data_IF_389644258714
#
_entry.id   IF_389644258714
#
_cell.length_a   1.000
_cell.length_b   1.000
_cell.length_c   1.000
_cell.angle_alpha   90.00
_cell.angle_beta   90.00
_cell.angle_gamma   90.00
#
_symmetry.space_group_name_H-M   'P 1'
#
loop_
_entity.id
_entity.type
_entity.pdbx_description
1 polymer ?
#
# COMPACT_ATOMS: atom_id res chain seq x y z
N UNK A 1 7.81 17.16 9.01
CA UNK A 1 6.26 16.53 8.58
C UNK A 1 5.50 15.28 8.96
N UNK A 2 4.91 15.21 9.75
CA UNK A 2 4.17 13.92 10.46
C UNK A 2 4.10 12.65 9.46
N UNK A 3 3.49 13.55 8.29
CA UNK A 3 2.40 12.95 7.21
C UNK A 3 3.29 12.00 6.09
N UNK A 4 4.10 13.24 5.83
CA UNK A 4 5.32 12.48 4.96
C UNK A 4 6.41 11.37 5.46
N UNK A 5 6.23 11.56 6.94
CA UNK A 5 7.29 10.44 8.06
C UNK A 5 6.39 9.05 7.58
N UNK A 6 4.88 9.69 8.43
CA UNK A 6 4.47 8.43 8.19
C UNK A 6 4.20 7.72 6.86
N UNK A 7 3.86 8.29 5.86
CA UNK A 7 4.18 7.47 4.66
C UNK A 7 5.23 6.64 3.91
N UNK A 8 6.24 7.22 4.01
CA UNK A 8 7.55 6.67 4.15
C UNK A 8 7.49 5.23 5.03
N UNK A 9 7.24 5.33 6.14
CA UNK A 9 7.31 4.06 6.92
C UNK A 9 5.93 2.83 6.66
N UNK A 10 5.15 3.74 5.70
CA UNK A 10 4.13 2.75 5.37
C UNK A 10 4.62 1.93 3.81
N UNK A 11 5.01 2.70 3.47
CA UNK A 11 5.96 1.87 2.33
C UNK A 11 6.88 1.09 2.24
N UNK A 12 7.30 1.11 3.34
CA UNK A 12 8.44 0.71 3.39
C UNK A 12 8.18 -0.91 3.97
N UNK A 13 7.30 -0.59 5.16
CA UNK A 13 6.33 -2.10 5.67
C UNK A 13 5.69 -2.48 4.45
N UNK A 14 5.29 -2.02 3.83
CA UNK A 14 4.53 -2.17 2.55
C UNK A 14 5.32 -3.26 1.17
N UNK A 15 6.52 -2.66 1.52
CA UNK A 15 7.37 -3.55 0.12
C UNK A 15 7.72 -4.61 0.97
N UNK A 16 7.95 -4.81 2.06
CA UNK A 16 8.59 -5.91 2.93
C UNK A 16 7.28 -6.92 3.12
N UNK A 17 5.82 -6.67 3.40
CA UNK A 17 4.98 -7.37 2.38
C UNK A 17 4.90 -7.84 1.28
N UNK A 18 5.06 -7.24 0.38
CA UNK A 18 4.72 -7.28 -0.99
C UNK A 18 6.21 -8.48 -1.36
N UNK A 19 7.31 -8.27 -0.89
CA UNK A 19 8.30 -9.52 -1.16
C UNK A 19 8.20 -10.66 -0.20
N UNK A 20 7.62 -10.70 0.37
CA UNK A 20 7.24 -11.90 1.35
C UNK A 20 6.08 -12.81 1.47
N UNK A 21 5.10 -12.42 0.63
CA UNK A 21 3.55 -12.71 0.48
C UNK A 21 3.12 -12.91 -0.81
N UNK A 22 3.68 -13.71 -1.38
CA UNK A 22 2.83 -13.57 -2.40
C UNK A 22 1.46 -13.39 -2.67
N UNK A 23 0.71 -12.58 -3.55
CA UNK A 23 -0.51 -12.00 -3.39
C UNK A 23 -1.25 -13.05 -4.79
N UNK A 24 -0.41 -12.37 -6.09
CA UNK A 24 -1.33 -13.30 -6.89
C UNK A 24 -0.92 -14.99 -7.16
N UNK A 25 -0.17 -15.37 -6.93
CA UNK A 25 0.23 -16.72 -6.62
C UNK A 25 -0.91 -17.38 -5.28
N UNK A 26 -1.21 -16.60 -4.41
CA UNK A 26 -2.20 -17.01 -3.17
C UNK A 26 -3.62 -17.54 -3.35
N UNK A 27 -4.01 -18.64 -2.68
CA UNK A 27 -5.48 -19.00 -3.00
C UNK A 27 -6.60 -18.66 -1.70
N UNK A 28 -8.13 -18.92 -2.46
CA UNK A 28 -9.03 -18.91 -1.66
C UNK A 28 -8.76 -17.26 -1.02
N UNK A 29 -9.22 -17.50 0.52
CA UNK A 29 -9.74 -16.37 1.43
C UNK A 29 -7.98 -15.94 1.81
N UNK A 30 -6.95 -16.05 1.90
CA UNK A 30 -5.44 -15.31 1.47
C UNK A 30 -5.30 -14.96 0.60
N UNK A 31 -5.92 -15.26 -0.59
CA UNK A 31 -5.66 -14.07 -1.92
C UNK A 31 -7.27 -13.59 -1.78
N UNK A 32 -8.02 -13.65 -1.08
CA UNK A 32 -8.95 -12.21 -0.87
C UNK A 32 -8.75 -11.38 -0.05
N UNK A 33 -7.85 -11.57 1.01
CA UNK A 33 -7.59 -11.24 2.42
C UNK A 33 -6.21 -9.99 2.18
N UNK A 34 -5.02 -10.53 1.35
CA UNK A 34 -4.00 -9.85 0.74
C UNK A 34 -4.43 -8.67 -0.43
N UNK A 35 -5.52 -9.35 -1.18
CA UNK A 35 -6.15 -7.85 -2.34
C UNK A 35 -6.43 -6.78 -1.51
N UNK A 36 -7.47 -7.05 -0.54
CA UNK A 36 -7.93 -6.14 0.28
C UNK A 36 -6.61 -5.76 1.23
N UNK A 37 -5.55 -5.76 1.54
CA UNK A 37 -4.57 -4.99 1.82
C UNK A 37 -3.95 -4.54 0.90
N UNK A 38 -3.48 -4.80 -0.16
CA UNK A 38 -3.27 -3.69 -1.68
C UNK A 38 -4.26 -2.41 -1.49
N UNK A 39 -5.46 -2.91 -1.64
CA UNK A 39 -6.23 -1.97 -2.19
C UNK A 39 -6.08 -0.95 -0.85
N UNK A 40 -6.14 -1.20 0.21
CA UNK A 40 -6.21 -0.41 1.43
C UNK A 40 -5.13 0.32 1.76
N UNK A 41 -3.43 -0.39 1.31
CA UNK A 41 -2.06 0.41 1.04
C UNK A 41 -2.50 1.42 -0.17
N UNK A 42 -2.79 1.27 -1.11
CA UNK A 42 -2.59 2.04 -2.09
C UNK A 42 -3.65 3.34 -1.71
N UNK A 43 -4.68 3.35 -1.48
CA UNK A 43 -6.15 4.43 -0.69
C UNK A 43 -5.41 5.21 0.30
N UNK A 44 -4.92 4.72 1.33
CA UNK A 44 -3.77 5.44 2.05
C UNK A 44 -3.05 6.51 1.75
N UNK A 45 -1.88 5.99 1.12
CA UNK A 45 -0.50 6.46 0.20
C UNK A 45 -1.41 7.04 -0.88
N UNK A 46 -2.63 7.25 -1.06
CA UNK A 46 -3.16 8.32 -2.58
C UNK A 46 -3.67 9.22 -1.42
N UNK A 47 -4.05 9.04 -0.70
CA UNK A 47 -4.80 10.17 -0.03
C UNK A 47 -3.51 11.04 1.04
N UNK A 48 -2.69 10.47 1.61
CA UNK A 48 -1.66 11.03 1.92
C UNK A 48 -0.78 11.87 1.19
N UNK A 49 -0.39 10.75 -0.13
CA UNK A 49 0.15 12.21 -0.95
C UNK A 49 -0.65 13.48 -1.04
N UNK A 50 -1.85 12.99 -1.35
CA UNK A 50 -2.94 14.22 -1.90
C UNK A 50 -2.99 15.70 -0.74
N UNK A 51 -2.92 14.84 0.65
CA UNK A 51 -2.35 15.83 2.10
C UNK A 51 -0.96 16.89 1.82
N UNK A 52 0.17 16.19 1.21
CA UNK A 52 1.05 16.58 0.69
C UNK A 52 0.80 17.54 -0.67
N UNK A 53 0.21 17.35 -1.05
CA UNK A 53 0.11 18.35 -2.47
C UNK A 53 0.67 17.96 -3.30
N UNK A 54 0.78 16.17 -3.65
CA UNK A 54 0.94 15.17 -4.67
C UNK A 54 0.25 14.21 -5.18
N UNK A 55 0.06 14.13 -6.43
CA UNK A 55 -0.66 12.93 -7.07
C UNK A 55 0.16 11.99 -6.98
N UNK A 56 -0.44 11.11 -6.31
CA UNK A 56 -0.55 9.96 -6.67
C UNK A 56 -0.50 8.73 -7.81
N UNK A 57 0.55 7.92 -8.80
CA UNK A 57 0.03 7.32 -9.62
C UNK A 57 -0.78 6.29 -9.58
N UNK A 58 -1.53 6.43 -11.21
CA UNK A 58 -2.64 6.13 -11.59
C UNK A 58 -2.51 4.71 -11.41
N UNK A 59 -1.15 3.58 -11.42
CA UNK A 59 -0.55 2.13 -11.33
C UNK A 59 0.02 2.18 -10.64
N UNK A 60 0.05 1.71 -9.93
CA UNK A 60 1.16 1.03 -9.12
C UNK A 60 2.11 -0.34 -9.10
#
# INVERSE_FOLDING_TARGET
DLVAQYLLKLTKAFGGFYMKCPVLDSVGGVRVRRIALVRHTRDVLSRGLGLLGVEAPKRM
#
